data_IF_597648647419
#
_entry.id   IF_597648647419
#
_cell.length_a   1.000
_cell.length_b   1.000
_cell.length_c   1.000
_cell.angle_alpha   90.00
_cell.angle_beta   90.00
_cell.angle_gamma   90.00
#
_symmetry.space_group_name_H-M   'P 1'
#
loop_
_entity.id
_entity.type
_entity.pdbx_description
1 polymer ?
#
# COMPACT_ATOMS: atom_id res chain seq x y z
N UNK A 1 41.26 10.02 -4.96
CA UNK A 1 39.79 10.72 -5.18
C UNK A 1 40.04 12.19 -5.34
N UNK A 2 40.61 13.09 -4.61
CA UNK A 2 40.77 14.31 -4.96
C UNK A 2 41.24 14.75 -6.48
N UNK A 3 42.43 13.84 -6.60
CA UNK A 3 43.25 14.38 -7.83
C UNK A 3 42.23 13.99 -9.01
N UNK A 4 41.24 13.07 -8.90
CA UNK A 4 40.51 13.07 -9.91
C UNK A 4 39.08 13.88 -10.35
N UNK A 5 39.10 14.89 -9.06
CA UNK A 5 38.10 15.84 -9.47
C UNK A 5 38.89 17.31 -9.64
N UNK A 6 40.26 17.40 -9.68
CA UNK A 6 41.02 18.44 -10.07
C UNK A 6 41.17 18.41 -11.40
N UNK A 7 41.41 17.12 -11.76
CA UNK A 7 41.86 17.10 -13.47
C UNK A 7 40.42 17.11 -14.69
N UNK A 8 39.61 17.44 -13.98
CA UNK A 8 37.84 18.03 -14.48
C UNK A 8 37.21 19.16 -14.15
N UNK A 9 38.16 19.93 -13.83
CA UNK A 9 37.78 21.18 -13.51
C UNK A 9 37.42 21.64 -15.23
N UNK A 10 36.14 22.32 -15.00
CA UNK A 10 36.18 23.07 -16.46
C UNK A 10 36.81 23.75 -16.88
N UNK A 11 36.76 23.80 -18.32
CA UNK A 11 37.89 24.89 -18.84
C UNK A 11 37.24 26.30 -19.09
N UNK A 12 38.15 27.20 -19.25
CA UNK A 12 37.25 28.40 -19.35
C UNK A 12 36.96 28.35 -20.23
N UNK A 13 35.42 28.77 -20.06
CA UNK A 13 34.01 29.17 -21.14
C UNK A 13 33.05 27.95 -20.81
N UNK A 14 33.45 26.93 -19.85
CA UNK A 14 32.48 25.98 -19.15
C UNK A 14 31.71 26.32 -18.09
N UNK A 15 31.27 27.78 -18.37
CA UNK A 15 30.06 28.28 -17.40
C UNK A 15 29.24 27.43 -16.99
N UNK A 16 28.24 26.82 -15.74
CA UNK A 16 27.41 26.78 -15.57
C UNK A 16 26.10 27.73 -15.89
N UNK A 17 25.45 27.75 -16.75
CA UNK A 17 23.85 28.93 -16.90
C UNK A 17 23.39 28.46 -15.66
N UNK A 18 23.05 29.34 -14.69
CA UNK A 18 21.56 29.65 -14.11
C UNK A 18 20.27 29.32 -14.51
N UNK A 19 19.94 28.11 -14.65
CA UNK A 19 18.38 27.62 -14.63
C UNK A 19 17.54 28.79 -13.81
N UNK A 20 16.49 29.71 -14.18
CA UNK A 20 15.35 30.05 -13.34
C UNK A 20 14.03 28.81 -14.00
N UNK A 21 13.58 28.33 -12.62
CA UNK A 21 12.27 27.81 -13.05
C UNK A 21 10.90 28.75 -12.88
N UNK A 22 10.05 28.42 -13.88
CA UNK A 22 8.84 29.35 -13.63
C UNK A 22 7.63 28.47 -12.57
N UNK A 23 6.99 29.22 -12.05
CA UNK A 23 6.07 28.76 -10.98
C UNK A 23 5.31 27.97 -11.81
N UNK A 24 4.55 26.91 -10.78
CA UNK A 24 3.97 26.00 -11.30
C UNK A 24 4.79 24.14 -12.19
N UNK A 25 6.36 24.19 -12.14
CA UNK A 25 7.05 23.62 -12.30
C UNK A 25 7.79 22.86 -11.34
N UNK A 26 7.39 21.46 -11.07
CA UNK A 26 8.08 19.98 -10.09
C UNK A 26 8.91 19.69 -10.84
N UNK A 27 10.30 19.32 -9.79
CA UNK A 27 11.43 18.28 -10.46
C UNK A 27 10.83 17.34 -9.58
N UNK A 28 11.21 15.99 -10.42
CA UNK A 28 10.92 14.74 -9.24
C UNK A 28 12.33 13.55 -9.57
N UNK A 29 13.11 13.36 -8.24
CA UNK A 29 13.57 13.08 -8.15
C UNK A 29 13.71 11.60 -7.17
N UNK A 30 14.56 10.60 -7.41
CA UNK A 30 14.75 9.37 -6.66
C UNK A 30 15.47 9.24 -5.68
N UNK A 31 15.65 8.91 -4.24
CA UNK A 31 16.76 8.33 -3.20
C UNK A 31 16.60 6.96 -2.52
N UNK A 32 17.71 6.69 -2.45
CA UNK A 32 17.66 5.30 -1.75
C UNK A 32 17.30 5.58 -0.46
N UNK A 33 17.02 4.95 0.74
CA UNK A 33 17.62 4.58 2.12
C UNK A 33 16.66 3.60 2.38
N UNK A 34 16.97 3.42 4.14
CA UNK A 34 16.48 2.09 4.77
C UNK A 34 15.72 2.74 6.13
N UNK A 35 14.80 1.73 6.44
CA UNK A 35 13.54 1.74 7.29
C UNK A 35 13.59 0.64 7.98
N UNK A 36 12.99 0.42 9.45
CA UNK A 36 12.26 -0.90 9.80
C UNK A 36 10.80 -0.32 9.68
N UNK A 37 9.92 -1.17 9.45
CA UNK A 37 8.78 -1.01 9.13
C UNK A 37 7.91 -2.14 9.67
N UNK A 38 7.30 -2.55 10.24
CA UNK A 38 6.43 -3.65 10.90
C UNK A 38 7.87 -4.57 11.54
N UNK A 39 8.58 -3.98 12.14
CA UNK A 39 9.89 -4.52 12.21
C UNK A 39 11.15 -5.12 11.34
N UNK A 40 10.51 -5.28 9.95
CA UNK A 40 11.49 -5.19 9.11
C UNK A 40 12.36 -4.88 8.59
N UNK A 41 13.58 -4.87 8.86
CA UNK A 41 14.28 -4.12 7.72
C UNK A 41 14.00 -4.10 6.16
N UNK A 42 14.34 -2.57 5.51
CA UNK A 42 13.49 -2.43 4.48
C UNK A 42 14.61 -1.73 3.40
N UNK A 43 14.81 -2.30 2.34
CA UNK A 43 15.58 -1.47 1.56
C UNK A 43 14.31 -0.19 0.36
N UNK A 44 14.28 0.92 0.99
CA UNK A 44 13.36 1.90 0.47
C UNK A 44 13.40 2.83 -0.74
N UNK A 45 12.89 2.86 -1.31
CA UNK A 45 12.84 4.35 -2.38
C UNK A 45 12.05 5.89 -1.64
N UNK A 46 12.59 6.79 -2.13
CA UNK A 46 12.73 7.89 -1.14
C UNK A 46 12.08 9.40 -3.23
N UNK A 47 10.44 9.02 -2.99
CA UNK A 47 10.27 10.02 -4.36
C UNK A 47 10.43 11.44 -3.76
N UNK A 48 11.08 11.78 -3.91
CA UNK A 48 11.03 13.55 -3.89
C UNK A 48 10.58 14.58 -4.81
N UNK A 49 9.77 15.49 -4.52
CA UNK A 49 8.75 16.20 -5.54
C UNK A 49 9.32 17.51 -5.00
N UNK A 50 9.93 18.79 -5.74
CA UNK A 50 10.42 20.12 -5.53
C UNK A 50 9.90 20.98 -6.20
N UNK A 51 8.83 22.15 -5.31
CA UNK A 51 8.72 23.36 -6.47
C UNK A 51 9.92 24.24 -6.43
N UNK A 52 10.73 24.20 -7.59
CA UNK A 52 11.95 25.13 -7.65
C UNK A 52 12.32 26.81 -6.81
N UNK A 53 11.12 27.37 -7.83
CA UNK A 53 10.29 28.42 -6.91
C UNK A 53 10.97 28.86 -5.83
N UNK A 54 9.40 28.63 -4.79
CA UNK A 54 9.11 28.50 -3.46
C UNK A 54 10.15 27.67 -2.39
N UNK A 55 11.33 26.82 -3.12
CA UNK A 55 12.03 25.95 -2.51
C UNK A 55 11.31 25.15 -1.55
N UNK A 56 10.04 24.28 -2.47
CA UNK A 56 9.29 23.64 -1.52
C UNK A 56 9.60 22.27 -1.81
N UNK A 57 9.52 21.20 -0.46
CA UNK A 57 10.03 20.01 -0.89
C UNK A 57 9.00 19.34 -0.39
N UNK A 58 8.67 17.89 -1.66
CA UNK A 58 7.75 17.22 -0.66
C UNK A 58 8.48 15.43 -0.60
N UNK A 59 8.11 14.52 -0.30
CA UNK A 59 8.85 13.18 -0.20
C UNK A 59 7.73 12.19 0.33
N UNK A 60 7.81 11.12 -0.21
CA UNK A 60 7.13 10.07 0.00
C UNK A 60 8.03 8.73 -0.22
N UNK A 61 7.39 7.85 1.12
CA UNK A 61 8.39 6.71 0.96
C UNK A 61 7.64 5.21 -0.01
N UNK A 62 8.24 4.47 -0.81
CA UNK A 62 7.95 3.78 -2.00
C UNK A 62 8.63 2.82 -2.01
N UNK A 63 7.82 1.48 -2.09
CA UNK A 63 8.94 -0.09 -2.05
C UNK A 63 9.68 -0.42 -3.33
N UNK A 64 9.23 0.56 -4.49
CA UNK A 64 9.50 0.44 -5.77
C UNK A 64 9.56 1.88 -6.45
N UNK A 65 10.41 2.03 -7.71
CA UNK A 65 10.26 3.10 -8.54
C UNK A 65 9.55 2.67 -9.79
N UNK A 66 8.82 1.75 -9.50
CA UNK A 66 7.74 1.45 -10.96
C UNK A 66 6.55 2.52 -10.85
N UNK A 67 6.39 2.67 -12.40
CA UNK A 67 5.07 3.54 -12.97
C UNK A 67 3.54 3.25 -11.65
N UNK A 68 3.32 2.70 -11.50
CA UNK A 68 2.27 2.48 -10.08
C UNK A 68 2.30 3.02 -8.43
N UNK A 69 3.80 3.16 -8.32
CA UNK A 69 4.40 3.59 -7.17
C UNK A 69 4.92 5.09 -7.03
N UNK A 70 5.39 5.61 -8.40
CA UNK A 70 5.24 6.82 -8.97
C UNK A 70 4.26 7.53 -9.20
N UNK A 71 3.05 6.92 -9.78
CA UNK A 71 2.09 7.59 -9.81
C UNK A 71 1.39 7.90 -8.49
N UNK A 72 1.32 6.89 -7.77
CA UNK A 72 0.47 6.95 -6.50
C UNK A 72 1.16 7.86 -5.51
N UNK A 73 2.47 7.96 -5.59
CA UNK A 73 3.22 9.03 -4.89
C UNK A 73 3.41 10.39 -5.23
N UNK A 74 3.39 10.71 -6.34
CA UNK A 74 2.59 11.81 -6.82
C UNK A 74 1.37 12.50 -6.78
N UNK A 75 0.85 11.68 -6.53
CA UNK A 75 -0.58 11.54 -6.68
C UNK A 75 -1.08 12.19 -4.93
N UNK A 76 -0.30 11.62 -4.22
CA UNK A 76 -0.34 11.64 -3.04
C UNK A 76 0.48 13.21 -2.38
N UNK A 77 1.57 13.13 -3.31
CA UNK A 77 1.92 15.30 -3.10
C UNK A 77 1.88 16.00 -3.68
N UNK A 78 0.73 15.57 -4.87
CA UNK A 78 -0.51 17.00 -5.50
C UNK A 78 -1.46 16.76 -4.51
N UNK A 79 -1.97 16.46 -4.21
CA UNK A 79 -3.30 15.99 -2.78
C UNK A 79 -2.35 17.14 -1.77
N UNK A 80 -1.80 17.07 -1.25
CA UNK A 80 -0.54 17.89 -0.13
C UNK A 80 -0.79 19.43 -0.47
N UNK A 81 -0.28 19.39 -1.52
CA UNK A 81 -0.15 21.26 -2.11
C UNK A 81 -1.54 21.56 -2.52
N UNK A 82 -2.65 20.49 -2.45
CA UNK A 82 -3.98 20.77 -2.87
C UNK A 82 -4.18 20.83 -4.55
N UNK A 83 -3.08 20.88 -5.34
CA UNK A 83 -3.09 21.36 -6.84
C UNK A 83 -1.48 20.71 -7.77
N UNK A 84 -2.29 20.42 -8.98
CA UNK A 84 -1.36 19.75 -9.91
C UNK A 84 0.19 20.72 -10.87
N UNK A 85 0.64 20.16 -10.69
CA UNK A 85 1.85 21.36 -11.63
C UNK A 85 1.35 21.42 -12.77
N UNK A 86 1.91 22.34 -13.43
CA UNK A 86 1.77 22.50 -15.11
C UNK A 86 2.70 21.20 -15.79
N UNK A 87 4.14 21.58 -15.13
CA UNK A 87 5.26 20.74 -16.01
C UNK A 87 5.95 20.36 -14.86
N UNK A 88 5.90 19.04 -14.87
CA UNK A 88 6.43 17.28 -14.61
C UNK A 88 8.13 17.31 -15.06
N UNK A 89 9.61 17.71 -14.41
CA UNK A 89 10.71 17.47 -14.59
C UNK A 89 11.02 16.23 -14.27
N UNK A 90 11.66 15.13 -14.60
CA UNK A 90 12.03 14.03 -14.77
C UNK A 90 13.45 14.13 -14.42
N UNK A 91 13.72 13.34 -14.00
CA UNK A 91 15.35 12.86 -14.30
C UNK A 91 15.88 11.78 -15.13
N UNK A 92 15.55 10.54 -14.70
CA UNK A 92 15.23 9.92 -15.81
C UNK A 92 13.47 8.94 -16.48
N UNK A 93 13.70 8.53 -17.68
CA UNK A 93 13.26 8.21 -18.38
C UNK A 93 12.21 7.00 -18.07
N UNK A 94 13.40 6.24 -17.00
CA UNK A 94 13.06 4.59 -16.73
C UNK A 94 12.28 4.13 -16.48
N UNK A 95 11.79 5.52 -14.99
CA UNK A 95 10.75 5.45 -14.22
C UNK A 95 9.08 5.44 -14.58
N UNK A 96 8.97 6.53 -16.01
CA UNK A 96 8.01 7.40 -16.33
C UNK A 96 7.45 6.20 -17.75
N UNK A 97 9.16 5.34 -18.44
CA UNK A 97 9.16 4.90 -19.65
C UNK A 97 9.62 4.00 -20.04
N UNK A 98 10.66 3.97 -20.95
CA UNK A 98 11.77 3.21 -21.93
C UNK A 98 12.55 4.63 -22.59
N UNK A 99 13.66 4.13 -22.31
CA UNK A 99 14.62 5.01 -23.66
C UNK A 99 14.44 3.98 -24.82
N UNK A 100 13.65 5.03 -26.04
CA UNK A 100 13.96 3.93 -27.15
C UNK A 100 14.51 4.94 -28.33
N UNK A 101 16.05 4.37 -28.71
CA UNK A 101 16.22 5.25 -29.91
C UNK A 101 16.61 6.73 -29.61
N UNK A 102 16.55 7.17 -28.41
CA UNK A 102 17.32 8.44 -27.78
C UNK A 102 15.79 8.87 -28.05
N UNK A 103 14.38 8.55 -27.26
CA UNK A 103 13.21 9.35 -27.31
C UNK A 103 12.60 8.41 -25.90
N UNK A 104 11.85 8.69 -25.05
CA UNK A 104 11.62 8.42 -24.14
C UNK A 104 10.33 7.92 -24.53
N UNK A 105 9.98 6.71 -24.70
CA UNK A 105 8.63 6.41 -24.75
C UNK A 105 7.99 6.60 -23.05
N UNK A 106 7.05 6.52 -22.85
CA UNK A 106 6.25 7.08 -21.80
C UNK A 106 5.56 5.68 -21.43
N UNK A 107 5.60 5.08 -20.13
CA UNK A 107 4.25 3.84 -20.15
C UNK A 107 3.10 4.28 -20.15
N UNK A 108 2.27 3.36 -20.41
CA UNK A 108 0.65 3.94 -20.58
C UNK A 108 -0.11 4.23 -19.35
N UNK A 109 0.90 3.86 -18.12
CA UNK A 109 -0.20 3.98 -17.12
C UNK A 109 0.80 5.80 -16.53
N UNK A 110 1.36 5.73 -16.95
CA UNK A 110 2.03 7.48 -16.77
C UNK A 110 1.80 8.34 -18.00
N UNK A 111 1.49 7.98 -18.82
CA UNK A 111 0.73 8.31 -19.86
C UNK A 111 -0.92 9.16 -19.27
N UNK A 112 -1.78 8.13 -18.41
CA UNK A 112 -3.06 8.13 -18.54
C UNK A 112 -2.96 8.80 -17.30
N UNK A 113 -2.13 8.96 -15.95
CA UNK A 113 -1.67 9.89 -14.84
C UNK A 113 -1.62 11.07 -15.39
N UNK A 114 -0.68 11.53 -16.12
CA UNK A 114 -0.07 12.92 -17.22
C UNK A 114 -1.38 13.76 -17.76
N UNK A 115 -2.54 12.49 -18.35
CA UNK A 115 -3.96 12.96 -19.19
C UNK A 115 -4.91 13.43 -17.74
N UNK A 116 -4.81 12.99 -16.92
CA UNK A 116 -5.83 12.84 -15.76
C UNK A 116 -5.45 14.24 -14.71
N UNK A 117 -3.89 14.49 -14.43
CA UNK A 117 -3.73 15.82 -13.58
C UNK A 117 -3.54 16.49 -14.72
N UNK A 118 -3.60 16.51 -16.40
CA UNK A 118 -3.15 17.65 -17.19
C UNK A 118 -1.64 18.52 -16.90
N UNK A 119 -0.75 17.66 -16.85
CA UNK A 119 0.34 18.42 -16.57
C UNK A 119 1.08 18.01 -18.02
N UNK A 120 2.39 18.75 -18.12
CA UNK A 120 3.47 18.23 -19.63
C UNK A 120 4.46 17.41 -18.93
N UNK A 121 4.91 16.80 -19.32
CA UNK A 121 6.59 16.14 -18.89
C UNK A 121 7.01 16.54 -19.45
N UNK A 122 9.04 16.67 -19.34
CA UNK A 122 9.91 16.91 -19.51
C UNK A 122 11.09 16.37 -18.78
N UNK A 123 12.33 15.58 -19.96
CA UNK A 123 13.49 14.53 -19.20
C UNK A 123 14.36 15.15 -19.17
N UNK A 124 14.77 15.09 -18.48
CA UNK A 124 16.31 15.94 -18.30
C UNK A 124 17.37 15.23 -19.84
N UNK A 125 18.63 16.03 -19.96
CA UNK A 125 19.36 15.25 -20.91
C UNK A 125 20.47 14.53 -20.05
N UNK A 126 20.63 13.41 -20.36
CA UNK A 126 21.45 12.84 -19.83
C UNK A 126 23.31 14.02 -19.64
N UNK A 127 23.34 13.85 -18.95
CA UNK A 127 25.27 14.30 -18.72
C UNK A 127 24.32 16.47 -18.09
N UNK A 128 22.92 16.91 -18.35
CA UNK A 128 22.90 17.62 -18.04
C UNK A 128 22.73 18.15 -16.20
N UNK A 129 23.92 18.52 -15.00
CA UNK A 129 24.04 18.29 -14.39
C UNK A 129 23.24 19.86 -13.74
N UNK A 130 23.33 20.66 -14.59
CA UNK A 130 22.61 21.83 -14.14
C UNK A 130 20.91 22.05 -14.33
N UNK A 131 20.64 21.06 -14.93
CA UNK A 131 19.21 20.97 -14.35
C UNK A 131 18.60 20.24 -13.25
N UNK A 132 19.34 19.72 -12.76
CA UNK A 132 19.17 18.77 -11.71
C UNK A 132 19.48 19.36 -10.04
N UNK A 133 20.11 20.50 -9.95
CA UNK A 133 21.25 20.88 -8.68
C UNK A 133 19.96 21.22 -7.51
N UNK A 134 18.73 21.56 -8.29
CA UNK A 134 17.61 21.66 -7.01
C UNK A 134 17.42 20.50 -6.45
N UNK A 135 16.93 19.15 -7.37
CA UNK A 135 15.80 18.08 -6.84
C UNK A 135 17.20 16.98 -5.71
N UNK A 136 18.19 17.18 -6.71
CA UNK A 136 19.19 16.49 -6.08
C UNK A 136 20.07 16.74 -4.91
N UNK A 137 19.65 18.19 -4.57
CA UNK A 137 20.30 18.39 -3.18
C UNK A 137 19.02 18.22 -2.37
N UNK A 138 17.65 18.72 -2.45
CA UNK A 138 16.84 18.21 -1.98
C UNK A 138 16.39 16.77 -1.29
N UNK A 139 16.81 15.82 -2.09
CA UNK A 139 16.91 13.97 -1.78
C UNK A 139 18.29 14.30 -0.66
N UNK A 140 19.09 14.66 -0.79
CA UNK A 140 20.22 14.93 0.44
C UNK A 140 19.64 14.89 1.39
N UNK A 141 19.44 16.40 1.70
CA UNK A 141 18.58 17.41 2.41
C UNK A 141 17.39 16.81 3.14
N UNK A 142 16.65 16.12 2.67
CA UNK A 142 15.38 15.52 3.26
C UNK A 142 15.88 14.17 3.57
N UNK A 143 16.90 13.07 2.97
CA UNK A 143 17.18 12.31 4.13
C UNK A 143 17.98 12.22 5.55
N UNK A 144 19.35 13.62 4.98
CA UNK A 144 19.57 14.47 6.53
C UNK A 144 18.78 14.66 7.46
N UNK A 145 17.61 15.10 7.48
CA UNK A 145 17.00 15.72 8.15
C UNK A 145 15.74 14.89 8.45
N UNK A 146 15.17 13.50 8.02
CA UNK A 146 14.30 13.24 8.28
C UNK A 146 14.33 11.61 8.17
N UNK A 147 15.76 11.26 7.89
CA UNK A 147 15.74 9.32 7.78
C UNK A 147 17.23 9.47 8.49
N UNK A 148 17.63 10.29 9.68
CA UNK A 148 18.44 9.52 10.02
C UNK A 148 18.73 10.54 11.58
N UNK A 149 19.09 9.58 12.59
CA UNK A 149 19.14 7.93 12.67
C UNK A 149 18.24 7.05 11.60
N UNK A 150 18.12 5.90 11.65
CA UNK A 150 17.40 4.75 10.70
C UNK A 150 16.18 4.85 11.36
N UNK A 151 14.99 5.29 10.81
CA UNK A 151 13.76 5.03 11.53
C UNK A 151 13.06 3.92 11.67
N UNK A 152 12.25 3.94 12.59
CA UNK A 152 11.21 2.46 12.64
C UNK A 152 9.41 2.92 12.91
N UNK A 153 9.08 2.66 11.99
CA UNK A 153 7.22 2.17 11.83
C UNK A 153 6.70 1.40 11.81
N UNK A 154 5.56 0.89 12.54
CA UNK A 154 4.61 0.33 12.67
C UNK A 154 3.93 -0.24 11.04
N UNK A 155 4.16 0.94 10.03
CA UNK A 155 3.65 0.61 8.62
C UNK A 155 4.04 1.66 8.01
N UNK A 156 4.07 1.20 6.60
CA UNK A 156 4.21 2.14 5.57
C UNK A 156 3.45 3.42 5.39
N UNK A 157 2.57 3.41 5.78
CA UNK A 157 0.90 4.45 6.09
C UNK A 157 1.78 5.31 7.47
N UNK A 158 2.63 5.15 8.47
CA UNK A 158 2.92 5.95 9.02
C UNK A 158 4.39 6.17 8.86
N UNK A 159 5.28 5.69 7.93
CA UNK A 159 6.34 6.10 8.11
C UNK A 159 6.06 7.26 6.81
N UNK A 160 5.03 7.45 5.44
CA UNK A 160 4.74 8.61 5.38
C UNK A 160 3.82 9.48 5.86
N UNK A 161 2.75 9.27 6.41
CA UNK A 161 2.77 10.25 7.19
C UNK A 161 3.79 11.38 7.92
N UNK A 162 4.46 10.90 8.95
CA UNK A 162 6.06 11.32 9.36
C UNK A 162 6.91 12.13 8.44
N UNK A 163 6.84 11.14 7.48
CA UNK A 163 7.84 12.12 6.05
C UNK A 163 7.15 13.39 5.99
N UNK A 164 5.42 13.50 5.48
CA UNK A 164 4.65 14.86 5.29
C UNK A 164 5.12 15.94 6.23
N UNK A 165 4.69 15.62 7.57
CA UNK A 165 4.68 16.32 8.93
C UNK A 165 5.97 16.63 8.87
N UNK A 166 7.28 15.90 8.36
CA UNK A 166 8.28 16.51 8.28
C UNK A 166 8.76 17.26 7.61
N UNK A 167 8.35 17.14 6.14
CA UNK A 167 8.28 18.24 5.20
C UNK A 167 7.77 19.57 5.60
N UNK A 168 6.26 19.29 5.81
CA UNK A 168 5.85 20.79 6.17
C UNK A 168 6.69 21.14 7.19
N UNK A 169 7.02 20.82 8.45
CA UNK A 169 7.82 21.67 9.32
C UNK A 169 9.42 22.33 8.66
N UNK A 170 9.91 21.52 7.44
CA UNK A 170 11.10 21.77 7.07
C UNK A 170 10.61 22.99 6.20
N UNK A 171 9.72 23.14 5.24
CA UNK A 171 9.05 23.97 4.49
C UNK A 171 8.55 24.95 5.34
N UNK A 172 8.28 24.97 6.32
CA UNK A 172 7.34 26.41 7.11
C UNK A 172 8.52 27.44 7.21
N UNK A 173 10.03 26.91 7.71
CA UNK A 173 10.89 27.72 7.95
C UNK A 173 12.14 28.08 6.83
N UNK A 174 11.41 27.45 5.71
CA UNK A 174 12.33 27.73 4.53
C UNK A 174 12.46 29.42 3.77
N UNK A 175 13.42 29.22 2.94
CA UNK A 175 13.52 30.53 2.18
C UNK A 175 13.73 30.45 0.82
N UNK A 176 13.54 31.59 -0.04
CA UNK A 176 13.48 31.28 -1.65
C UNK A 176 14.98 31.94 -1.52
N UNK A 177 15.70 31.91 -2.72
CA UNK A 177 16.83 32.15 -2.96
C UNK A 177 17.19 33.71 -2.61
N UNK A 178 15.78 34.12 -3.06
CA UNK A 178 15.81 35.50 -3.01
C UNK A 178 16.06 36.51 -1.40
N UNK A 179 15.56 35.05 -0.37
CA UNK A 179 15.45 35.40 0.70
C UNK A 179 14.13 35.66 1.22
N UNK A 180 13.27 35.49 0.26
CA UNK A 180 12.00 35.93 1.12
C UNK A 180 10.95 34.20 1.40
N UNK A 181 10.29 34.49 2.10
CA UNK A 181 9.07 33.14 2.91
C UNK A 181 9.35 32.44 1.74
N UNK A 182 9.40 31.27 2.33
CA UNK A 182 9.07 30.09 0.78
C UNK A 182 7.35 30.12 0.87
N UNK A 183 6.78 29.91 1.88
CA UNK A 183 5.13 30.01 1.80
C UNK A 183 4.28 31.27 0.97
N UNK A 184 5.30 32.37 0.66
CA UNK A 184 4.85 33.38 0.10
C UNK A 184 5.10 33.02 -1.64
N UNK A 185 6.26 32.85 -1.66
CA UNK A 185 6.24 32.20 -3.56
C UNK A 185 5.68 30.84 -3.58
N UNK A 186 5.20 30.10 -2.71
CA UNK A 186 4.48 28.97 -2.41
C UNK A 186 2.83 29.74 -3.20
N UNK A 187 2.43 30.64 -2.85
CA UNK A 187 1.06 31.28 -3.34
C UNK A 187 1.22 31.40 -4.75
N UNK A 188 2.20 31.77 -4.85
CA UNK A 188 2.59 32.34 -6.69
C UNK A 188 2.77 30.79 -7.15
N UNK A 189 3.05 30.12 -6.74
CA UNK A 189 3.44 28.50 -7.45
C UNK A 189 1.88 27.75 -7.62
N UNK A 190 0.93 27.90 -6.71
CA UNK A 190 -0.29 27.38 -6.48
C UNK A 190 -0.91 28.37 -7.45
N UNK A 191 -1.08 29.40 -7.70
CA UNK A 191 -1.67 30.69 -8.33
C UNK A 191 -1.47 29.84 -10.19
N UNK A 192 -0.38 29.72 -10.10
CA UNK A 192 0.32 28.82 -11.93
C UNK A 192 -0.44 27.87 -12.20
N UNK A 193 -0.91 26.49 -10.77
CA UNK A 193 -0.65 25.26 -10.77
C UNK A 193 -2.61 24.74 -11.26
N UNK A 194 -2.60 23.76 -11.83
CA UNK A 194 -3.71 23.25 -12.03
C UNK A 194 -4.45 23.13 -10.97
N UNK A 195 -6.16 22.81 -10.90
CA UNK A 195 -6.78 22.42 -9.94
C UNK A 195 -6.93 20.66 -10.04
N UNK A 196 -6.78 20.22 -8.68
CA UNK A 196 -6.97 18.71 -9.04
C UNK A 196 -8.24 18.71 -9.22
N UNK A 197 -8.38 16.93 -10.11
CA UNK A 197 -9.42 16.40 -10.49
C UNK A 197 -10.32 15.91 -9.76
N UNK A 198 -12.14 16.02 -9.55
CA UNK A 198 -12.58 16.10 -8.37
C UNK A 198 -12.81 14.21 -7.95
N UNK A 199 -12.07 13.88 -8.99
CA UNK A 199 -11.87 12.05 -8.71
C UNK A 199 -10.33 11.52 -8.74
N UNK A 200 -10.12 10.95 -7.45
CA UNK A 200 -8.25 11.11 -7.13
C UNK A 200 -8.31 10.05 -8.14
N UNK A 201 -6.62 9.69 -8.97
CA UNK A 201 -6.11 8.80 -10.12
C UNK A 201 -6.32 7.53 -9.32
N UNK A 202 -6.66 6.60 -9.83
CA UNK A 202 -5.93 5.03 -9.23
C UNK A 202 -5.11 5.07 -9.83
N UNK A 203 -3.44 4.77 -9.70
CA UNK A 203 -2.47 3.98 -9.80
C UNK A 203 -2.47 2.52 -10.21
N UNK A 204 -3.67 2.19 -11.27
CA UNK A 204 -3.32 0.75 -11.17
C UNK A 204 -2.91 0.07 -12.69
N UNK A 205 -1.82 -0.78 -12.87
CA UNK A 205 -1.76 -1.49 -13.83
C UNK A 205 -2.27 -2.97 -14.17
N UNK A 206 -2.97 -3.24 -15.28
CA UNK A 206 -3.50 -4.10 -15.60
C UNK A 206 -2.89 -5.26 -16.06
N UNK A 207 -3.11 -6.47 -15.34
CA UNK A 207 -2.34 -7.56 -16.15
C UNK A 207 -2.98 -8.26 -16.67
N UNK A 208 -2.93 -8.97 -17.50
CA UNK A 208 -3.76 -10.22 -18.05
C UNK A 208 -2.88 -11.41 -16.87
N UNK A 209 -3.55 -12.54 -16.72
CA UNK A 209 -2.83 -13.33 -15.82
C UNK A 209 -3.33 -14.94 -16.23
N UNK A 210 -2.59 -16.25 -16.30
CA UNK A 210 -3.70 -17.29 -16.15
C UNK A 210 -2.98 -17.99 -15.04
N UNK A 211 -4.10 -18.41 -14.32
CA UNK A 211 -3.64 -19.58 -12.98
C UNK A 211 -3.38 -20.84 -13.26
N UNK A 212 -2.36 -21.11 -12.49
CA UNK A 212 -2.10 -22.91 -12.95
C UNK A 212 -3.16 -23.74 -12.02
N UNK A 213 -3.05 -24.89 -12.39
CA UNK A 213 -3.70 -25.94 -11.75
C UNK A 213 -3.87 -26.13 -10.21
N UNK A 214 -3.22 -25.36 -9.53
CA UNK A 214 -3.43 -24.83 -7.74
C UNK A 214 -4.28 -23.83 -7.74
N UNK A 215 -4.66 -23.08 -8.96
CA UNK A 215 -5.03 -21.67 -8.82
C UNK A 215 -3.88 -20.10 -8.14
N UNK A 216 -2.28 -20.36 -8.66
CA UNK A 216 -1.57 -19.64 -8.55
C UNK A 216 -1.66 -18.93 -9.92
N UNK A 217 -1.40 -17.64 -9.47
CA UNK A 217 -1.09 -16.90 -10.57
C UNK A 217 0.48 -15.36 -10.22
N UNK A 218 1.10 -16.08 -11.04
CA UNK A 218 2.12 -14.96 -11.40
C UNK A 218 1.69 -13.38 -11.98
N UNK A 219 2.57 -12.64 -11.22
CA UNK A 219 2.41 -10.95 -11.16
C UNK A 219 4.45 -10.69 -10.82
N UNK A 220 4.59 -9.93 -12.00
CA UNK A 220 5.78 -9.39 -11.32
C UNK A 220 6.97 -10.05 -10.83
N UNK A 221 7.05 -11.66 -11.24
CA UNK A 221 7.69 -11.98 -10.68
C UNK A 221 7.82 -13.23 -9.51
N UNK A 222 6.09 -12.95 -9.31
CA UNK A 222 5.92 -13.55 -7.87
C UNK A 222 4.59 -14.24 -7.76
N UNK A 223 4.22 -14.42 -7.40
CA UNK A 223 3.08 -15.92 -7.00
C UNK A 223 1.77 -15.31 -6.21
N UNK A 224 1.02 -15.17 -6.12
CA UNK A 224 -0.45 -14.62 -5.77
C UNK A 224 -1.52 -15.77 -6.44
N UNK A 225 -2.01 -16.25 -4.75
CA UNK A 225 -3.05 -17.38 -4.63
C UNK A 225 -4.57 -16.51 -5.12
N UNK A 226 -4.91 -16.96 -6.34
CA UNK A 226 -6.52 -16.50 -6.42
C UNK A 226 -7.30 -17.91 -5.53
N UNK A 227 -6.44 -19.38 -5.49
CA UNK A 227 -7.81 -20.39 -5.06
C UNK A 227 -7.62 -21.46 -5.88
N UNK A 228 -7.81 -22.54 -5.44
CA UNK A 228 -8.21 -24.04 -6.39
C UNK A 228 -9.11 -23.60 -7.47
N UNK A 229 -10.16 -23.01 -7.02
CA UNK A 229 -11.70 -22.67 -7.41
C UNK A 229 -11.63 -21.64 -8.82
N UNK A 230 -10.23 -21.62 -8.80
CA UNK A 230 -9.96 -20.58 -10.49
C UNK A 230 -8.88 -21.63 -11.10
N UNK A 231 -8.25 -22.69 -11.34
CA UNK A 231 -7.27 -23.36 -11.77
C UNK A 231 -7.57 -23.34 -13.41
N UNK A 232 -6.63 -23.22 -14.20
CA UNK A 232 -6.78 -23.13 -15.71
C UNK A 232 -7.79 -21.74 -16.21
N UNK A 233 -7.83 -20.90 -15.08
CA UNK A 233 -9.23 -19.79 -16.15
C UNK A 233 -8.03 -18.35 -16.05
N UNK A 234 -8.61 -17.73 -17.34
CA UNK A 234 -7.52 -16.27 -17.69
C UNK A 234 -8.06 -15.64 -16.63
N UNK A 235 -7.71 -14.30 -15.91
CA UNK A 235 -7.83 -13.37 -14.56
C UNK A 235 -7.33 -12.16 -15.24
N UNK A 236 -7.47 -11.00 -14.44
CA UNK A 236 -6.98 -10.01 -14.80
C UNK A 236 -6.03 -9.71 -13.17
N UNK A 237 -4.92 -8.89 -13.21
CA UNK A 237 -4.66 -8.83 -12.21
C UNK A 237 -4.08 -7.36 -12.11
N UNK A 238 -4.91 -6.51 -11.03
CA UNK A 238 -4.58 -5.28 -11.31
C UNK A 238 -3.56 -4.62 -10.31
N UNK A 239 -2.20 -4.38 -10.65
CA UNK A 239 -1.10 -4.11 -9.70
C UNK A 239 -1.22 -2.43 -9.75
N UNK A 240 -1.07 -2.31 -7.44
CA UNK A 240 -0.97 -0.96 -7.54
C UNK A 240 0.02 -0.57 -6.88
N UNK A 241 0.68 0.04 -5.99
CA UNK A 241 1.56 0.19 -5.50
C UNK A 241 1.59 -0.70 -4.11
N UNK A 242 0.99 -0.73 -3.58
CA UNK A 242 0.60 -2.05 -2.28
C UNK A 242 0.14 -2.87 -2.56
N UNK A 243 -0.96 -3.66 -3.52
CA UNK A 243 -2.15 -3.89 -3.35
C UNK A 243 -1.90 -4.62 -4.81
N UNK A 244 -2.38 -6.02 -4.81
CA UNK A 244 -2.63 -6.85 -6.08
C UNK A 244 -3.88 -7.27 -5.68
N UNK A 245 -4.97 -6.46 -6.91
CA UNK A 245 -6.73 -6.70 -7.17
C UNK A 245 -6.57 -8.39 -7.74
N UNK A 246 -7.13 -9.49 -8.11
CA UNK A 246 -7.09 -10.00 -8.55
C UNK A 246 -8.88 -10.37 -9.42
N UNK A 247 -8.79 -10.21 -10.61
CA UNK A 247 -10.61 -10.03 -11.11
C UNK A 247 -10.67 -11.08 -12.14
N UNK A 248 -12.01 -11.64 -11.92
CA UNK A 248 -12.22 -12.68 -12.78
C UNK A 248 -13.54 -12.29 -14.12
N UNK A 249 -13.89 -12.89 -14.78
CA UNK A 249 -14.38 -12.16 -15.75
C UNK A 249 -15.82 -11.20 -15.35
N UNK A 250 -16.29 -10.65 -16.26
CA UNK A 250 -17.07 -9.56 -15.81
C UNK A 250 -16.80 -8.76 -14.50
N UNK A 251 -15.66 -8.41 -14.30
CA UNK A 251 -15.30 -7.59 -13.16
C UNK A 251 -15.25 -8.26 -11.42
N UNK A 252 -15.89 -9.12 -11.83
CA UNK A 252 -15.96 -10.48 -10.19
C UNK A 252 -14.45 -10.69 -9.48
N UNK A 253 -14.27 -9.81 -8.45
CA UNK A 253 -13.20 -9.79 -7.49
C UNK A 253 -13.22 -11.29 -6.61
N UNK A 254 -11.82 -11.92 -7.13
CA UNK A 254 -11.21 -13.07 -6.64
C UNK A 254 -10.71 -12.97 -5.13
N UNK A 255 -9.42 -11.59 -5.11
CA UNK A 255 -8.98 -11.50 -3.87
C UNK A 255 -8.04 -9.72 -3.96
N UNK A 256 -8.17 -9.47 -3.36
CA UNK A 256 -7.09 -8.14 -2.77
C UNK A 256 -5.93 -8.74 -1.85
N UNK A 257 -4.91 -9.02 -2.41
CA UNK A 257 -3.55 -9.14 -1.85
C UNK A 257 -2.51 -8.45 -1.47
N UNK A 258 -1.79 -8.28 -0.87
CA UNK A 258 -0.39 -7.32 -0.31
C UNK A 258 0.23 -7.69 -1.64
N UNK A 259 0.79 -6.46 -2.07
CA UNK A 259 2.05 -6.44 -2.90
C UNK A 259 3.32 -6.80 -1.79
N UNK A 260 3.42 -7.88 -3.05
CA UNK A 260 5.02 -8.59 -2.86
C UNK A 260 6.06 -7.53 -3.77
N UNK A 261 7.15 -7.64 -2.70
CA UNK A 261 8.59 -7.15 -3.73
C UNK A 261 9.80 -8.43 -3.47
N UNK A 262 10.60 -8.41 -4.07
CA UNK A 262 11.61 -9.36 -3.87
C UNK A 262 11.67 -10.89 -4.05
N UNK A 263 12.24 -11.50 -3.37
CA UNK A 263 12.12 -13.10 -3.86
C UNK A 263 11.17 -13.44 -2.39
N UNK A 264 10.80 -14.45 -2.29
CA UNK A 264 10.29 -15.00 -0.99
C UNK A 264 8.69 -15.68 -1.74
N UNK A 265 8.05 -16.35 -0.45
CA UNK A 265 7.00 -17.35 -0.61
C UNK A 265 5.35 -16.88 -1.29
N UNK A 266 4.56 -17.73 -2.27
CA UNK A 266 3.38 -17.09 -2.69
C UNK A 266 2.54 -16.30 -1.76
N UNK A 267 2.13 -15.32 -2.27
CA UNK A 267 1.04 -14.38 -1.43
C UNK A 267 -0.27 -15.16 -1.42
N UNK A 268 -0.51 -15.36 0.09
CA UNK A 268 -2.12 -15.68 -0.01
C UNK A 268 -2.68 -15.25 0.70
N UNK A 269 -4.25 -15.43 0.51
CA UNK A 269 -5.44 -15.24 1.83
C UNK A 269 -5.86 -16.54 2.18
N UNK A 270 -5.70 -17.18 3.39
CA UNK A 270 -6.06 -18.45 4.05
C UNK A 270 -7.55 -18.60 3.40
N UNK A 271 -8.56 -18.08 3.20
CA UNK A 271 -9.86 -17.97 3.14
C UNK A 271 -9.95 -18.58 1.41
N UNK A 272 -8.92 -18.10 0.20
CA UNK A 272 -9.24 -18.54 -0.56
C UNK A 272 -9.23 -19.87 -0.79
N UNK A 273 -8.57 -20.60 0.20
CA UNK A 273 -8.61 -22.24 0.50
C UNK A 273 -9.67 -22.48 0.84
N UNK A 274 -10.54 -22.24 1.29
CA UNK A 274 -11.77 -22.52 2.38
C UNK A 274 -13.19 -23.17 1.38
N UNK A 275 -13.39 -22.44 0.39
CA UNK A 275 -14.24 -22.99 -0.23
C UNK A 275 -13.82 -24.07 -0.95
N UNK A 276 -12.73 -25.11 -1.16
CA UNK A 276 -12.31 -26.24 -1.76
C UNK A 276 -12.09 -27.29 -0.42
N UNK A 277 -11.90 -26.71 0.63
CA UNK A 277 -12.00 -27.45 2.29
C UNK A 277 -13.27 -27.82 2.44
N UNK A 278 -14.37 -27.18 2.25
CA UNK A 278 -15.52 -27.01 2.33
C UNK A 278 -15.88 -28.12 1.39
N UNK A 279 -15.73 -28.16 0.18
CA UNK A 279 -15.63 -29.02 -0.44
C UNK A 279 -15.55 -30.91 0.13
N UNK A 280 -14.24 -30.74 0.07
CA UNK A 280 -13.72 -31.63 0.15
C UNK A 280 -12.72 -32.07 1.76
N UNK A 281 -13.37 -32.29 3.13
CA UNK A 281 -13.01 -32.02 4.15
C UNK A 281 -11.94 -32.63 4.71
N UNK A 282 -11.69 -34.01 4.22
CA UNK A 282 -11.01 -34.57 3.88
C UNK A 282 -9.22 -34.13 4.02
N UNK A 283 -9.17 -33.19 3.22
CA UNK A 283 -8.16 -32.43 2.61
C UNK A 283 -7.61 -31.44 3.88
N UNK A 284 -8.13 -31.51 4.42
CA UNK A 284 -7.70 -30.68 5.70
C UNK A 284 -6.67 -31.28 6.38
N UNK A 285 -6.55 -31.94 6.55
CA UNK A 285 -4.85 -32.87 7.35
C UNK A 285 -4.27 -32.56 6.69
N UNK A 286 -3.46 -32.44 5.63
CA UNK A 286 -2.75 -31.97 4.69
C UNK A 286 -2.42 -30.28 4.12
N UNK A 287 -3.68 -29.81 4.64
CA UNK A 287 -3.87 -28.33 3.85
C UNK A 287 -2.71 -27.35 4.57
N UNK A 288 -2.00 -26.42 3.83
CA UNK A 288 -1.20 -25.48 4.46
C UNK A 288 -2.29 -24.31 4.78
N UNK A 289 -3.56 -23.93 5.08
CA UNK A 289 -4.20 -23.36 5.93
C UNK A 289 -4.13 -23.80 7.57
N UNK A 290 -3.63 -24.67 7.85
CA UNK A 290 -3.26 -25.29 9.41
C UNK A 290 -2.61 -24.54 9.84
N UNK A 291 -1.33 -23.73 9.65
CA UNK A 291 -0.42 -22.74 9.70
C UNK A 291 -1.06 -21.44 9.88
N UNK A 292 -1.84 -21.05 9.33
CA UNK A 292 -2.44 -20.28 9.85
C UNK A 292 -3.61 -20.01 10.61
N UNK A 293 -3.97 -21.13 11.13
CA UNK A 293 -5.61 -20.96 12.40
C UNK A 293 -4.28 -21.36 13.55
N UNK A 294 -4.83 -21.08 14.97
CA UNK A 294 -4.77 -21.85 15.88
C UNK A 294 -4.30 -22.96 16.46
N UNK A 295 -3.46 -23.69 16.87
CA UNK A 295 -3.20 -24.97 17.11
C UNK A 295 -4.28 -25.72 18.06
N UNK A 296 -5.19 -25.40 18.60
CA UNK A 296 -6.11 -25.83 19.32
C UNK A 296 -7.28 -26.22 18.84
N UNK A 297 -7.71 -25.28 17.66
CA UNK A 297 -8.59 -25.07 16.13
C UNK A 297 -8.68 -26.36 15.55
N UNK A 298 -6.86 -26.55 15.34
CA UNK A 298 -6.56 -27.64 14.20
C UNK A 298 -6.95 -29.08 14.74
N UNK A 299 -6.37 -29.15 16.43
CA UNK A 299 -6.95 -30.22 16.47
C UNK A 299 -8.21 -30.43 17.20
N UNK A 300 -9.09 -29.35 17.55
CA UNK A 300 -10.57 -29.77 17.50
C UNK A 300 -11.49 -30.00 16.06
N UNK A 301 -10.86 -29.85 14.97
CA UNK A 301 -11.27 -29.65 13.69
C UNK A 301 -10.61 -31.38 13.44
N UNK A 302 -9.43 -31.56 13.41
CA UNK A 302 -9.02 -33.03 13.68
C UNK A 302 -9.71 -34.09 13.77
N UNK A 303 -10.04 -34.01 15.07
CA UNK A 303 -11.08 -34.47 15.80
C UNK A 303 -12.36 -34.67 15.06
N UNK A 304 -12.73 -34.13 14.77
CA UNK A 304 -14.42 -34.02 14.02
C UNK A 304 -14.54 -34.87 12.61
N UNK A 305 -15.83 -35.54 12.57
CA UNK A 305 -16.12 -36.15 11.25
C UNK A 305 -16.34 -34.96 10.01
N UNK A 306 -16.04 -35.83 8.79
CA UNK A 306 -15.96 -34.86 7.98
C UNK A 306 -17.46 -34.30 7.46
N UNK A 307 -18.27 -34.40 8.36
CA UNK A 307 -19.34 -33.61 8.33
C UNK A 307 -19.25 -32.40 8.89
N UNK A 308 -18.73 -32.56 10.29
CA UNK A 308 -18.13 -32.02 11.48
C UNK A 308 -17.13 -30.79 10.81
N UNK A 309 -16.39 -31.21 10.09
CA UNK A 309 -14.87 -30.26 9.73
C UNK A 309 -15.61 -29.53 8.73
N UNK A 310 -16.69 -29.98 7.87
CA UNK A 310 -17.60 -29.40 6.45
C UNK A 310 -18.35 -28.20 7.47
N UNK A 311 -18.76 -28.53 8.64
CA UNK A 311 -19.23 -27.12 9.15
C UNK A 311 -18.87 -25.78 9.88
N UNK A 312 -17.70 -26.39 10.41
CA UNK A 312 -16.65 -25.60 11.35
C UNK A 312 -16.23 -24.93 10.17
N UNK A 313 -15.32 -25.09 8.95
CA UNK A 313 -15.31 -24.77 7.73
C UNK A 313 -15.88 -23.85 7.23
N UNK A 314 -17.15 -24.07 7.03
CA UNK A 314 -18.08 -23.07 6.66
C UNK A 314 -18.24 -22.14 7.06
N UNK A 315 -18.75 -22.37 8.71
CA UNK A 315 -19.03 -21.27 9.88
C UNK A 315 -17.21 -20.17 9.76
N UNK A 316 -16.36 -20.88 9.62
CA UNK A 316 -15.09 -20.00 9.53
C UNK A 316 -15.26 -19.16 8.49
N UNK A 317 -15.61 -19.14 7.08
CA UNK A 317 -15.48 -18.72 6.14
C UNK A 317 -16.64 -18.00 6.02
N UNK A 318 -17.96 -17.85 6.31
CA UNK A 318 -18.85 -16.83 6.55
C UNK A 318 -18.86 -15.61 7.71
N UNK A 319 -18.09 -16.54 8.69
CA UNK A 319 -17.77 -15.54 9.77
C UNK A 319 -16.66 -14.37 9.10
N UNK A 320 -15.48 -14.87 8.36
CA UNK A 320 -14.78 -14.06 8.34
C UNK A 320 -14.49 -12.76 7.40
N UNK A 321 -15.78 -13.25 6.20
CA UNK A 321 -16.46 -12.22 5.50
C UNK A 321 -16.91 -10.66 6.21
N UNK A 322 -16.91 -10.89 7.19
CA UNK A 322 -17.86 -9.36 8.23
C UNK A 322 -16.19 -9.57 9.05
N UNK A 323 -16.10 -10.40 9.61
CA UNK A 323 -14.80 -9.91 11.33
C UNK A 323 -13.14 -10.32 10.89
N UNK A 324 -13.03 -10.70 9.37
CA UNK A 324 -11.86 -10.90 9.27
C UNK A 324 -11.22 -12.64 9.65
N UNK A 325 -10.90 -13.13 9.05
CA UNK A 325 -9.96 -14.69 9.21
C UNK A 325 -9.80 -15.16 11.17
N UNK A 326 -8.80 -14.00 11.23
CA UNK A 326 -8.06 -14.25 12.54
C UNK A 326 -8.97 -14.39 13.47
N UNK A 327 -10.29 -12.93 13.47
CA UNK A 327 -11.40 -12.85 14.08
C UNK A 327 -12.67 -14.69 14.56
N UNK A 328 -12.38 -14.70 13.06
CA UNK A 328 -13.59 -16.17 12.88
C UNK A 328 -12.64 -17.49 13.41
N UNK A 329 -11.21 -17.59 13.16
CA UNK A 329 -10.69 -18.79 13.88
C UNK A 329 -10.75 -18.58 15.33
N UNK A 330 -10.67 -17.38 15.91
CA UNK A 330 -10.54 -17.41 17.15
C UNK A 330 -11.72 -17.77 18.30
N UNK A 331 -12.83 -17.30 17.49
CA UNK A 331 -14.38 -17.25 17.85
C UNK A 331 -14.61 -19.02 17.83
N UNK A 332 -14.56 -19.56 16.43
CA UNK A 332 -13.98 -21.06 16.04
C UNK A 332 -13.67 -21.86 17.09
N UNK A 333 -12.52 -21.46 17.48
CA UNK A 333 -11.74 -22.03 18.72
C UNK A 333 -12.37 -21.77 20.06
N UNK A 334 -13.10 -21.20 20.62
CA UNK A 334 -13.69 -20.94 21.73
C UNK A 334 -14.89 -21.80 21.64
N UNK A 335 -15.62 -22.05 20.54
CA UNK A 335 -16.95 -22.58 20.38
C UNK A 335 -16.20 -24.73 20.47
N UNK A 336 -15.04 -24.78 20.01
CA UNK A 336 -14.18 -25.55 20.33
C UNK A 336 -14.04 -26.77 21.89
N UNK A 337 -13.00 -25.10 22.11
CA UNK A 337 -12.90 -25.21 23.76
C UNK A 337 -13.80 -25.49 24.70
N UNK A 338 -15.31 -24.93 24.43
CA UNK A 338 -16.16 -25.57 24.79
C UNK A 338 -16.85 -26.80 24.60
N UNK A 339 -16.46 -27.50 23.62
CA UNK A 339 -16.87 -29.16 23.03
C UNK A 339 -17.67 -29.18 22.67
N UNK A 340 -17.63 -28.17 21.53
CA UNK A 340 -19.03 -27.77 20.58
C UNK A 340 -18.91 -28.34 19.28
N UNK A 341 -19.22 -27.87 18.14
CA UNK A 341 -19.02 -28.01 16.73
C UNK A 341 -18.99 -26.98 16.29
N UNK A 342 -18.29 -25.64 15.75
CA UNK A 342 -18.50 -24.73 15.53
C UNK A 342 -19.71 -24.40 14.41
N UNK A 343 -20.88 -23.58 14.69
CA UNK A 343 -21.75 -23.17 13.59
C UNK A 343 -21.85 -21.73 13.34
N UNK A 344 -22.42 -21.60 12.18
CA UNK A 344 -22.99 -20.46 11.60
C UNK A 344 -23.43 -19.24 12.44
N UNK A 345 -23.64 -19.49 13.56
CA UNK A 345 -24.19 -18.31 14.03
C UNK A 345 -23.34 -18.19 15.53
N UNK A 346 -22.97 -18.85 16.26
CA UNK A 346 -22.11 -18.89 17.06
C UNK A 346 -21.02 -18.00 16.85
N UNK A 347 -20.21 -18.87 15.69
CA UNK A 347 -19.05 -18.41 15.55
C UNK A 347 -19.18 -16.28 14.93
N UNK A 348 -20.33 -16.43 13.76
CA UNK A 348 -20.21 -14.98 13.17
C UNK A 348 -20.41 -13.99 14.91
N UNK A 349 -21.17 -14.21 15.68
CA UNK A 349 -21.50 -13.03 16.77
C UNK A 349 -20.29 -13.11 17.67
N UNK A 350 -19.35 -14.41 17.81
CA UNK A 350 -18.10 -13.87 18.53
C UNK A 350 -17.19 -13.77 18.05
N UNK A 351 -16.92 -13.71 16.50
CA UNK A 351 -16.51 -13.54 15.75
C UNK A 351 -16.42 -11.84 15.27
N UNK A 352 -17.65 -10.69 15.10
CA UNK A 352 -17.66 -9.34 15.38
C UNK A 352 -17.39 -9.07 16.33
N UNK A 353 -17.91 -9.49 17.95
CA UNK A 353 -17.52 -9.36 19.33
C UNK A 353 -16.33 -8.83 19.36
N UNK A 354 -14.93 -9.98 18.95
CA UNK A 354 -13.57 -10.33 19.17
C UNK A 354 -13.00 -8.71 18.22
N UNK A 355 -13.71 -9.07 16.77
CA UNK A 355 -13.35 -7.40 15.76
C UNK A 355 -13.51 -6.35 16.09
N UNK A 356 -14.36 -6.16 17.35
CA UNK A 356 -14.99 -5.21 18.08
C UNK A 356 -13.89 -4.40 18.96
N UNK A 357 -13.01 -5.30 19.61
CA UNK A 357 -12.27 -5.07 20.62
C UNK A 357 -13.22 -5.79 22.02
N UNK A 358 -13.91 -6.14 21.73
CA UNK A 358 -14.25 -7.08 22.67
C UNK A 358 -13.58 -7.55 23.50
N UNK A 359 -13.05 -7.68 24.89
CA UNK A 359 -11.85 -8.57 25.63
C UNK A 359 -12.60 -9.81 26.00
N UNK A 360 -11.12 -10.98 26.00
CA UNK A 360 -11.52 -12.00 26.46
C UNK A 360 -12.09 -12.46 27.61
N UNK A 361 -13.34 -11.53 28.10
CA UNK A 361 -13.87 -12.08 28.73
C UNK A 361 -15.42 -13.00 28.34
N UNK A 362 -15.35 -14.00 29.58
CA UNK A 362 -16.18 -14.87 29.43
C UNK A 362 -17.61 -14.08 29.74
N UNK A 363 -18.59 -13.55 29.10
CA UNK A 363 -19.22 -12.87 29.16
C UNK A 363 -20.67 -13.57 29.28
N UNK A 364 -21.04 -14.45 29.38
CA UNK A 364 -22.40 -15.50 29.70
C UNK A 364 -23.37 -14.34 29.75
N UNK A 365 -24.41 -14.03 28.76
CA UNK A 365 -25.26 -13.12 29.31
C UNK A 365 -25.76 -13.06 30.94
N UNK A 366 -25.70 -11.47 31.09
CA UNK A 366 -25.95 -11.79 32.99
C UNK A 366 -27.48 -11.91 33.12
N UNK A 367 -27.84 -13.11 33.52
CA UNK A 367 -29.46 -13.56 33.23
C UNK A 367 -30.05 -13.11 34.53
N UNK A 368 -29.11 -12.07 35.43
CA UNK A 368 -29.41 -11.26 36.44
C UNK A 368 -30.46 -10.28 36.46
N UNK A 369 -30.57 -9.91 34.70
CA UNK A 369 -31.29 -8.85 34.17
C UNK A 369 -32.85 -9.11 33.95
N UNK A 370 -32.77 -10.57 34.04
CA UNK A 370 -34.23 -11.21 33.41
C UNK A 370 -35.07 -11.34 34.82
N UNK A 371 -34.09 -11.75 36.36
CA UNK A 371 -35.04 -11.98 37.58
C UNK A 371 -35.28 -10.71 37.69
N UNK A 372 -34.64 -9.57 37.21
CA UNK A 372 -35.67 -8.12 37.52
C UNK A 372 -37.26 -8.22 37.30
N UNK A 373 -37.34 -8.83 35.73
CA UNK A 373 -38.73 -8.71 34.99
C UNK A 373 -39.60 -9.72 35.70
N UNK A 374 -39.19 -10.96 36.47
CA UNK A 374 -40.12 -12.44 36.64
C UNK A 374 -40.06 -11.36 38.59
N UNK A 375 -39.64 -10.72 38.98
CA UNK A 375 -40.02 -10.17 40.31
C UNK A 375 -41.11 -9.13 40.43
N UNK A 376 -41.38 -8.34 39.30
CA UNK A 376 -42.45 -7.23 39.28
C UNK A 376 -43.84 -7.50 38.45
N UNK A 377 -44.06 -9.00 38.44
CA UNK A 377 -45.05 -9.49 38.12
C UNK A 377 -46.21 -10.30 39.39
N UNK A 378 -45.33 -10.13 39.98
CA UNK A 378 -46.11 -10.95 41.43
C UNK A 378 -46.68 -9.56 42.79
N UNK A 379 -46.73 -8.45 42.20
CA UNK A 379 -47.39 -7.51 43.14
C UNK A 379 -48.54 -6.65 42.54
N UNK A 380 -49.49 -7.13 41.89
CA UNK A 380 -50.49 -6.55 41.60
C UNK A 380 -51.85 -7.25 41.70
N UNK A 381 -52.18 -7.79 43.17
CA UNK A 381 -53.17 -8.38 42.99
C UNK A 381 -53.96 -8.04 44.51
N UNK A 382 -54.38 -7.15 44.83
CA UNK A 382 -55.37 -6.60 46.00
C UNK A 382 -56.17 -5.22 45.36
#
# INVERSE_FOLDING_TARGET
MRDWRLSRAPGPGEGYLELEWRPGTCQVDYGNFRATVAGEPLDLKLLVATLPHPDDRQCVATRSQRSECMCAGLAEIFGRWGRAPRLVVLDNATEAGRMVRGEVTESALFSQFKGHYRFESRYCNPYSGNEKGSVENAVGFLRRNLLVPVPSFGSMAELNRSLAEGCARLNASARCRDGRPSGEALREDLSEMRALPGVAFDAVRWVPVRADKRGYVEVDGREYVAGPAWHDRRLLAGVRAGTVEILADRGRRVAVLPRAFGEGPAVRNPLSLVPALVARPRAFGESTIRRDMPAGLVEGIDRMDAAGRRRALRSISRASEASGFEAACRAALRVVEGGRVPDDATVDLLARRIAAGGGDAPGGPDLGVYDGFLKGAVSGGR
#
